data_IF_516438718475
#
_entry.id   IF_516438718475
#
_cell.length_a   1.000
_cell.length_b   1.000
_cell.length_c   1.000
_cell.angle_alpha   90.00
_cell.angle_beta   90.00
_cell.angle_gamma   90.00
#
_symmetry.space_group_name_H-M   'P 1'
#
loop_
_entity.id
_entity.type
_entity.pdbx_description
1 polymer ?
#
# COMPACT_ATOMS: atom_id res chain seq x y z
N UNK A 1 -9.45 17.19 -35.00
CA UNK A 1 -10.87 16.35 -34.52
C UNK A 1 -10.70 15.82 -33.38
N UNK A 2 -11.57 16.45 -32.78
CA UNK A 2 -12.05 16.38 -31.13
C UNK A 2 -11.77 15.88 -30.32
N UNK A 3 -11.09 16.86 -29.25
CA UNK A 3 -10.69 16.94 -27.83
C UNK A 3 -12.16 16.38 -27.03
N UNK A 4 -12.41 15.57 -27.22
CA UNK A 4 -13.56 15.09 -25.79
C UNK A 4 -12.68 14.94 -24.87
N UNK A 5 -13.12 15.87 -24.19
CA UNK A 5 -12.86 16.52 -22.59
C UNK A 5 -14.34 15.44 -21.76
N UNK A 6 -14.08 14.59 -21.44
CA UNK A 6 -14.85 13.87 -21.15
C UNK A 6 -15.34 14.33 -19.45
N UNK A 7 -16.33 15.89 -19.25
CA UNK A 7 -16.71 15.79 -18.09
C UNK A 7 -17.71 14.95 -17.78
N UNK A 8 -17.05 14.00 -16.70
CA UNK A 8 -18.05 13.19 -16.01
C UNK A 8 -18.12 13.77 -14.47
N UNK A 9 -19.21 14.57 -14.64
CA UNK A 9 -20.48 14.69 -12.95
C UNK A 9 -19.44 13.60 -12.58
N UNK A 10 -18.73 13.50 -11.18
CA UNK A 10 -18.74 12.13 -10.30
C UNK A 10 -18.79 12.40 -9.20
N UNK A 11 -20.29 11.86 -8.12
CA UNK A 11 -20.34 11.68 -7.23
C UNK A 11 -19.45 11.39 -6.28
N UNK A 12 -18.86 12.45 -5.39
CA UNK A 12 -18.03 12.18 -3.98
C UNK A 12 -17.27 10.77 -4.18
N UNK A 13 -16.07 10.75 -5.07
CA UNK A 13 -14.99 9.50 -5.55
C UNK A 13 -14.94 8.79 -4.13
N UNK A 14 -15.27 8.76 -2.66
CA UNK A 14 -14.84 8.08 -1.78
C UNK A 14 -16.35 6.92 -1.42
N UNK A 15 -15.07 5.23 -1.60
CA UNK A 15 -15.75 4.38 -1.54
C UNK A 15 -15.87 4.00 -0.19
N UNK A 16 -15.88 2.53 0.62
CA UNK A 16 -16.41 2.02 1.79
C UNK A 16 -14.65 2.58 2.61
N UNK A 17 -15.57 2.49 3.75
CA UNK A 17 -14.37 2.25 5.37
C UNK A 17 -13.57 0.71 5.37
N UNK A 18 -12.44 0.70 5.07
CA UNK A 18 -11.53 -0.67 5.59
C UNK A 18 -11.58 -0.47 7.13
N UNK A 19 -11.14 0.68 7.54
CA UNK A 19 -10.84 0.42 8.68
C UNK A 19 -10.83 1.53 9.65
N UNK A 20 -11.36 1.93 10.68
CA UNK A 20 -11.32 2.89 12.04
C UNK A 20 -9.89 2.56 12.94
N UNK A 21 -8.89 3.51 12.63
CA UNK A 21 -8.49 3.63 14.44
C UNK A 21 -8.53 4.38 15.36
N UNK A 22 -7.94 3.96 16.79
CA UNK A 22 -7.53 5.48 16.93
C UNK A 22 -6.86 6.37 17.24
N UNK A 23 -6.01 5.35 16.67
CA UNK A 23 -4.21 6.30 16.07
C UNK A 23 -3.84 5.86 14.81
N UNK A 24 -3.22 6.40 14.50
CA UNK A 24 -2.47 7.71 14.40
C UNK A 24 -3.56 8.67 14.77
N UNK A 25 -3.61 9.52 15.91
CA UNK A 25 -4.53 11.25 15.70
C UNK A 25 -3.58 12.28 15.38
N UNK A 26 -3.75 13.89 14.96
CA UNK A 26 -3.69 14.28 14.39
C UNK A 26 -4.56 15.69 14.79
N UNK A 27 -4.00 16.82 15.54
CA UNK A 27 -4.84 17.99 15.79
C UNK A 27 -5.23 18.61 14.75
N UNK A 28 -3.86 18.91 13.47
CA UNK A 28 -4.02 19.29 12.15
C UNK A 28 -4.63 18.05 11.29
N UNK A 29 -6.25 18.08 10.57
CA UNK A 29 -6.46 17.14 9.91
C UNK A 29 -5.74 16.94 8.31
N UNK A 30 -5.10 15.64 8.56
CA UNK A 30 -4.56 15.28 7.49
C UNK A 30 -4.90 13.90 6.64
N UNK A 31 -4.66 14.56 5.37
CA UNK A 31 -5.05 13.34 4.23
C UNK A 31 -4.02 12.32 3.20
N UNK A 32 -3.68 11.30 3.25
CA UNK A 32 -2.75 10.75 2.95
C UNK A 32 -3.26 10.20 1.83
N UNK A 33 -2.81 9.95 0.81
CA UNK A 33 -3.24 8.60 -0.85
C UNK A 33 -2.11 7.84 -0.37
N UNK A 34 -2.80 6.53 0.03
CA UNK A 34 -1.40 5.08 -0.28
C UNK A 34 -1.81 4.12 -1.59
N UNK A 35 -0.62 3.95 -2.29
CA UNK A 35 -1.12 3.72 -3.76
C UNK A 35 -0.08 2.23 -3.56
N UNK A 36 -0.53 0.88 -3.56
CA UNK A 36 0.44 0.10 -3.72
C UNK A 36 -0.38 -0.87 -4.92
N UNK A 37 0.59 -1.68 -5.43
CA UNK A 37 0.68 -3.30 -6.34
C UNK A 37 0.34 -2.56 -7.22
N UNK A 38 0.75 -1.51 -8.06
CA UNK A 38 0.59 -0.44 -9.82
C UNK A 38 0.75 -1.70 -10.79
N UNK A 39 2.01 -2.24 -10.53
CA UNK A 39 2.71 -3.28 -11.72
C UNK A 39 2.57 -2.61 -12.76
N UNK A 40 3.10 -1.56 -12.57
CA UNK A 40 3.23 -0.58 -13.96
C UNK A 40 3.91 -1.35 -15.36
N UNK A 41 2.90 -1.83 -16.39
CA UNK A 41 3.66 -2.88 -17.58
C UNK A 41 3.26 -2.28 -18.58
N UNK A 42 4.14 -1.98 -19.82
CA UNK A 42 3.56 -1.41 -20.94
C UNK A 42 3.77 -2.31 -21.92
N UNK A 43 3.63 -3.47 -21.89
CA UNK A 43 3.33 -4.75 -22.95
C UNK A 43 2.67 -5.85 -22.65
N UNK A 44 2.13 -6.15 -21.55
CA UNK A 44 1.54 -7.06 -20.87
C UNK A 44 0.05 -6.64 -20.74
N UNK A 45 -0.66 -7.71 -21.48
CA UNK A 45 -1.73 -8.15 -21.83
C UNK A 45 -2.32 -9.78 -21.13
N UNK A 46 -3.69 -9.01 -20.54
CA UNK A 46 -4.88 -10.59 -20.09
C UNK A 46 -4.37 -11.80 -18.90
N UNK A 47 -3.25 -10.98 -17.92
CA UNK A 47 -3.13 -11.86 -16.92
C UNK A 47 -4.38 -11.70 -15.47
N UNK A 48 -4.26 -11.94 -14.72
CA UNK A 48 -5.15 -11.71 -13.39
C UNK A 48 -4.77 -10.52 -12.99
N UNK A 49 -3.74 -9.84 -12.68
CA UNK A 49 -3.43 -8.86 -12.56
C UNK A 49 -3.95 -7.07 -13.66
N UNK A 50 -4.82 -7.62 -14.62
CA UNK A 50 -4.97 -6.82 -15.58
C UNK A 50 -3.95 -5.70 -15.95
N UNK A 51 -3.02 -5.67 -16.26
CA UNK A 51 -1.35 -5.28 -16.65
C UNK A 51 -1.80 -4.56 -17.81
N UNK A 52 -2.68 -4.72 -18.74
CA UNK A 52 -2.66 -3.89 -19.77
C UNK A 52 -3.57 -2.53 -19.22
N UNK A 53 -4.01 -2.27 -18.21
CA UNK A 53 -4.75 -1.49 -17.71
C UNK A 53 -4.37 -0.16 -16.83
N UNK A 54 -2.88 -0.94 -16.01
CA UNK A 54 -2.27 -0.13 -15.15
C UNK A 54 -1.55 0.96 -15.67
N UNK A 55 -1.35 1.52 -16.72
CA UNK A 55 -0.84 3.07 -17.05
C UNK A 55 -1.77 3.67 -16.44
N UNK A 56 -3.39 3.78 -17.47
CA UNK A 56 -4.45 4.23 -16.98
C UNK A 56 -5.01 4.40 -15.73
N UNK A 57 -5.19 3.06 -14.94
CA UNK A 57 -5.06 3.29 -13.67
C UNK A 57 -4.15 4.28 -12.76
N UNK A 58 -3.00 4.18 -12.94
CA UNK A 58 -1.74 5.11 -12.41
C UNK A 58 -2.39 6.85 -12.67
N UNK A 59 -2.55 6.88 -14.10
CA UNK A 59 -3.17 8.30 -14.60
C UNK A 59 -4.51 8.40 -13.93
N UNK A 60 -5.21 7.62 -13.35
CA UNK A 60 -6.36 8.43 -12.92
C UNK A 60 -6.43 8.10 -11.16
N UNK A 61 -5.44 7.28 -10.75
CA UNK A 61 -5.08 8.06 -9.42
C UNK A 61 -4.51 9.55 -9.33
N UNK A 62 -3.14 9.65 -10.21
CA UNK A 62 -2.45 10.83 -10.45
C UNK A 62 -4.00 11.90 -10.58
N UNK A 63 -4.76 11.84 -11.35
CA UNK A 63 -5.73 12.91 -11.46
C UNK A 63 -6.43 12.81 -10.40
N UNK A 64 -6.92 11.86 -9.72
CA UNK A 64 -7.79 12.14 -8.12
C UNK A 64 -7.15 12.70 -7.35
N UNK A 65 -5.86 12.31 -6.97
CA UNK A 65 -4.94 12.93 -5.88
C UNK A 65 -4.61 14.68 -5.85
N UNK A 66 -4.27 14.74 -7.59
CA UNK A 66 -4.79 16.54 -7.75
C UNK A 66 -6.06 17.01 -7.72
N UNK A 67 -7.25 16.93 -7.87
CA UNK A 67 -8.10 17.23 -7.33
C UNK A 67 -8.79 16.88 -5.93
N UNK A 68 -8.10 15.86 -4.88
CA UNK A 68 -8.41 16.07 -3.96
C UNK A 68 -7.26 16.63 -2.78
N UNK A 69 -8.06 17.29 -2.36
CA UNK A 69 -6.53 18.35 -1.17
C UNK A 69 -5.82 17.25 -0.20
N UNK A 70 -4.81 16.69 -0.78
CA UNK A 70 -4.36 15.37 -0.11
C UNK A 70 -2.52 16.32 0.93
N UNK A 71 -2.64 15.97 1.55
CA UNK A 71 -0.87 16.40 2.46
C UNK A 71 0.23 15.67 1.87
N UNK A 72 -0.35 14.33 1.58
CA UNK A 72 1.00 12.87 0.41
C UNK A 72 0.14 12.16 0.12
N UNK A 73 1.82 11.49 -0.46
CA UNK A 73 1.51 10.18 -1.38
C UNK A 73 2.42 9.55 -0.86
N UNK A 74 1.57 8.22 -0.44
CA UNK A 74 2.93 6.91 -0.49
C UNK A 74 2.40 5.93 -1.55
N UNK A 75 3.38 6.06 -2.26
CA UNK A 75 3.23 4.81 -2.91
C UNK A 75 4.40 4.01 -2.34
N UNK A 76 3.53 2.75 -1.88
CA UNK A 76 3.92 1.16 -1.28
C UNK A 76 4.52 -0.07 -1.95
N UNK A 77 5.00 0.04 -2.77
CA UNK A 77 5.74 -1.24 -3.58
C UNK A 77 5.39 -1.53 -4.56
N UNK A 78 5.75 -1.97 -5.39
CA UNK A 78 5.50 -2.94 -6.29
C UNK A 78 5.04 -1.71 -7.53
N UNK A 79 5.83 -0.55 -7.89
CA UNK A 79 5.47 0.03 -8.54
C UNK A 79 5.90 -0.28 -10.01
N UNK A 80 6.40 -0.83 -10.48
CA UNK A 80 6.56 -1.52 -12.14
C UNK A 80 6.13 -3.18 -11.76
N UNK A 81 5.97 -3.97 -13.24
CA UNK A 81 5.24 -4.91 -13.00
C UNK A 81 7.25 -5.91 -13.10
N UNK A 82 7.77 -5.56 -14.03
CA UNK A 82 9.19 -6.24 -13.58
C UNK A 82 10.50 -5.26 -13.27
N UNK A 83 10.21 -4.68 -12.57
CA UNK A 83 11.55 -3.45 -12.28
C UNK A 83 12.27 -2.76 -13.46
N UNK A 84 11.50 -2.70 -14.59
CA UNK A 84 13.00 -2.54 -16.31
C UNK A 84 12.82 -1.19 -16.12
N UNK A 85 13.87 -0.82 -16.86
CA UNK A 85 14.33 0.93 -17.22
C UNK A 85 12.82 1.83 -17.39
N UNK A 86 12.48 0.92 -18.63
CA UNK A 86 11.63 1.32 -19.19
C UNK A 86 9.83 1.88 -18.76
N UNK A 87 9.84 0.81 -17.35
CA UNK A 87 8.64 0.13 -16.67
C UNK A 87 9.17 1.90 -15.84
N UNK A 88 9.94 2.21 -15.47
CA UNK A 88 10.34 3.16 -14.29
C UNK A 88 9.97 4.34 -14.99
N UNK A 89 10.83 4.21 -16.14
CA UNK A 89 10.27 5.54 -17.43
C UNK A 89 8.86 6.10 -17.44
N UNK A 90 8.36 5.27 -17.59
CA UNK A 90 6.74 5.04 -17.46
C UNK A 90 6.37 5.81 -16.33
N UNK A 91 6.74 5.18 -15.01
CA UNK A 91 6.19 5.86 -13.72
C UNK A 91 6.21 7.30 -14.02
N UNK A 92 7.94 7.34 -14.11
CA UNK A 92 8.40 8.99 -13.94
C UNK A 92 7.19 10.04 -14.69
N UNK A 93 7.31 9.85 -16.48
CA UNK A 93 6.11 10.75 -17.15
C UNK A 93 4.78 10.35 -16.34
N UNK A 94 4.15 9.84 -15.73
CA UNK A 94 3.09 9.43 -15.05
C UNK A 94 3.15 10.16 -13.63
N UNK A 95 4.20 9.99 -13.26
CA UNK A 95 4.04 10.72 -11.68
C UNK A 95 4.53 12.64 -11.78
N UNK A 96 4.83 13.07 -12.74
CA UNK A 96 5.99 14.20 -13.12
C UNK A 96 5.06 15.20 -13.09
N UNK A 97 3.71 15.38 -13.69
CA UNK A 97 3.07 16.08 -12.87
C UNK A 97 2.36 16.41 -11.99
N UNK A 98 2.51 15.64 -10.43
CA UNK A 98 2.32 15.61 -9.47
C UNK A 98 2.58 16.80 -8.65
N UNK A 99 1.95 17.46 -8.21
CA UNK A 99 1.94 18.70 -7.17
C UNK A 99 2.18 18.51 -5.83
N UNK A 100 1.62 17.18 -5.08
CA UNK A 100 1.18 16.24 -4.78
C UNK A 100 2.87 16.39 -3.83
N UNK A 101 3.32 16.32 -2.62
CA UNK A 101 4.31 15.42 -1.99
C UNK A 101 4.33 14.46 -2.03
N UNK A 102 5.61 13.55 -2.35
CA UNK A 102 5.62 12.08 -2.33
C UNK A 102 6.79 10.98 -1.75
N UNK A 103 6.24 10.00 -1.48
CA UNK A 103 7.49 8.90 -0.95
C UNK A 103 6.91 7.65 -1.69
N UNK A 104 7.98 7.26 -2.03
CA UNK A 104 7.72 6.28 -2.51
C UNK A 104 9.06 4.54 -1.80
N UNK A 105 8.63 3.58 -1.30
CA UNK A 105 8.82 2.35 -1.32
C UNK A 105 8.99 1.50 -2.29
N UNK A 106 10.46 0.33 -2.56
CA UNK A 106 10.49 -0.55 -3.27
C UNK A 106 10.11 -2.05 -2.74
N UNK A 107 8.78 -2.07 -4.04
CA UNK A 107 8.51 -3.90 -3.78
C UNK A 107 9.56 -4.68 -4.24
N UNK A 108 9.20 -5.84 -4.41
CA UNK A 108 9.95 -7.02 -4.91
C UNK A 108 10.21 -7.52 -6.21
N UNK A 109 9.55 -6.77 -7.01
CA UNK A 109 9.27 -6.63 -8.32
C UNK A 109 9.73 -4.72 -9.27
N UNK A 110 10.26 -4.06 -8.13
CA UNK A 110 11.41 -3.15 -8.34
C UNK A 110 12.26 -3.12 -8.57
N UNK A 111 12.58 -3.98 -7.68
CA UNK A 111 14.92 -4.25 -7.39
C UNK A 111 15.16 -5.48 -7.82
N UNK A 112 16.46 -6.28 -8.09
CA UNK A 112 16.62 -7.33 -8.22
C UNK A 112 16.35 -8.50 -7.56
N UNK A 113 15.72 -9.50 -8.28
CA UNK A 113 15.23 -10.50 -7.36
C UNK A 113 16.35 -11.58 -6.60
N UNK A 114 15.97 -12.16 -5.47
CA UNK A 114 16.45 -12.90 -5.02
C UNK A 114 17.29 -14.34 -5.97
N UNK A 115 16.64 -14.41 -6.85
CA UNK A 115 17.39 -15.71 -7.52
C UNK A 115 17.98 -14.96 -8.89
N UNK A 116 18.45 -13.96 -8.93
CA UNK A 116 19.81 -12.83 -9.50
C UNK A 116 18.54 -13.01 -11.33
N UNK A 117 17.36 -13.42 -11.25
CA UNK A 117 16.78 -12.63 -12.75
C UNK A 117 16.67 -11.49 -12.66
N UNK A 118 17.46 -10.36 -13.02
CA UNK A 118 17.65 -9.15 -13.05
C UNK A 118 17.29 -8.98 -14.62
N UNK A 119 15.70 -8.21 -14.81
CA UNK A 119 15.51 -7.64 -16.00
C UNK A 119 16.10 -6.79 -16.42
N UNK A 120 16.08 -6.51 -17.96
CA UNK A 120 17.33 -5.44 -18.45
C UNK A 120 16.79 -4.00 -17.90
N UNK A 121 17.97 -3.50 -17.20
CA UNK A 121 17.98 -2.20 -16.72
C UNK A 121 17.04 -1.64 -15.26
N UNK A 122 17.12 -2.92 -14.40
CA UNK A 122 16.45 -2.71 -13.01
C UNK A 122 17.44 -1.82 -11.77
N UNK A 123 16.64 -0.93 -11.52
CA UNK A 123 17.65 -0.35 -10.10
C UNK A 123 18.17 -1.08 -9.15
N UNK A 124 19.34 -0.97 -9.17
CA UNK A 124 19.88 -1.41 -7.68
C UNK A 124 19.20 -0.60 -6.49
N UNK A 125 18.98 -1.47 -5.60
CA UNK A 125 18.33 -0.71 -4.04
C UNK A 125 19.16 0.31 -3.78
N UNK A 126 19.89 0.97 -4.38
CA UNK A 126 21.14 2.33 -3.74
C UNK A 126 20.60 3.29 -5.45
N UNK A 127 19.56 2.79 -5.69
CA UNK A 127 19.52 3.82 -7.28
C UNK A 127 18.28 3.96 -6.98
N UNK A 128 17.07 2.77 -6.25
CA UNK A 128 16.01 3.33 -6.07
C UNK A 128 15.88 4.34 -5.07
N UNK A 129 17.02 4.07 -4.22
CA UNK A 129 16.53 5.00 -2.81
C UNK A 129 17.23 6.34 -3.19
N UNK A 130 18.23 6.53 -4.64
CA UNK A 130 18.42 7.74 -4.95
C UNK A 130 17.69 8.53 -5.38
N UNK A 131 16.27 7.54 -6.28
CA UNK A 131 15.55 8.07 -7.49
C UNK A 131 14.40 8.20 -6.39
N UNK A 132 13.95 7.91 -5.36
CA UNK A 132 12.35 8.08 -4.74
C UNK A 132 12.33 8.05 -3.25
N UNK A 133 13.91 7.71 -2.57
CA UNK A 133 13.55 8.24 -1.24
C UNK A 133 14.67 8.54 -0.12
N UNK A 134 15.14 9.77 -1.12
CA UNK A 134 16.38 10.74 -0.64
C UNK A 134 17.38 9.98 -0.14
N UNK A 135 17.48 9.18 -1.07
CA UNK A 135 19.17 8.25 -1.08
C UNK A 135 19.30 7.05 0.18
N UNK A 136 17.96 6.97 0.69
CA UNK A 136 18.83 5.53 2.22
C UNK A 136 17.25 5.38 2.60
N UNK A 137 17.17 4.36 2.75
CA UNK A 137 16.43 3.76 3.92
C UNK A 137 16.85 3.74 5.24
N UNK A 138 15.74 3.73 6.87
CA UNK A 138 14.08 4.48 6.66
C UNK A 138 14.32 5.74 5.83
N UNK A 139 13.09 6.17 5.30
CA UNK A 139 13.29 7.41 4.61
C UNK A 139 11.85 7.75 5.54
N UNK A 140 12.12 9.42 6.40
CA UNK A 140 11.10 9.82 6.77
C UNK A 140 10.35 11.35 5.97
N UNK A 141 9.14 11.46 5.74
CA UNK A 141 8.70 12.24 5.41
C UNK A 141 7.54 13.18 6.28
N UNK A 142 6.70 13.97 6.31
CA UNK A 142 6.39 14.77 7.00
C UNK A 142 4.73 15.21 6.10
N UNK A 143 3.68 14.56 6.11
CA UNK A 143 2.25 15.03 5.37
C UNK A 143 1.61 15.34 6.41
N UNK A 144 1.44 16.60 6.47
CA UNK A 144 0.31 17.68 7.59
C UNK A 144 0.79 17.35 8.43
N UNK A 145 0.05 16.36 9.64
CA UNK A 145 0.01 16.56 10.93
C UNK A 145 1.18 15.41 11.84
N UNK A 146 1.24 14.57 10.57
CA UNK A 146 1.71 13.24 10.85
C UNK A 146 3.41 12.98 10.12
N UNK A 147 4.03 12.14 10.78
CA UNK A 147 5.50 11.80 10.01
C UNK A 147 5.16 10.51 9.59
N UNK A 148 5.54 9.95 8.33
CA UNK A 148 5.69 8.74 7.71
C UNK A 148 7.05 8.16 7.31
N UNK A 149 7.53 7.16 8.43
CA UNK A 149 8.11 6.35 7.90
C UNK A 149 8.42 5.31 6.81
N UNK A 150 9.02 5.37 5.67
CA UNK A 150 9.25 3.95 4.75
C UNK A 150 10.52 3.19 4.63
N UNK A 151 10.15 2.23 4.56
CA UNK A 151 11.22 1.20 4.83
C UNK A 151 11.13 0.14 3.61
N UNK A 152 12.54 -0.37 3.28
CA UNK A 152 12.48 -1.12 1.81
C UNK A 152 12.71 -2.55 3.03
N UNK A 153 11.58 -3.58 2.57
CA UNK A 153 11.23 -4.63 2.57
C UNK A 153 11.81 -5.69 1.46
N UNK A 154 12.66 -5.12 0.24
CA UNK A 154 12.57 -5.88 -0.59
C UNK A 154 13.62 -6.43 -1.18
N UNK A 155 14.66 -5.75 -0.66
CA UNK A 155 16.21 -6.97 -0.61
C UNK A 155 17.01 -6.21 1.00
N UNK A 156 17.66 -6.73 0.97
CA UNK A 156 18.94 -6.75 2.16
C UNK A 156 20.56 -5.92 1.46
N UNK A 157 21.37 -5.77 2.42
CA UNK A 157 22.73 -5.56 1.78
C UNK A 157 23.29 -6.63 1.65
N UNK A 158 22.98 -7.73 2.43
CA UNK A 158 23.64 -9.41 2.77
C UNK A 158 22.89 -10.14 1.86
N UNK A 159 22.01 -9.94 0.92
CA UNK A 159 21.03 -10.59 -0.04
C UNK A 159 20.42 -11.94 0.31
N UNK A 160 20.04 -11.49 1.80
CA UNK A 160 19.38 -12.79 2.72
C UNK A 160 17.69 -13.37 2.26
N UNK A 161 17.63 -12.56 1.57
CA UNK A 161 15.93 -12.61 1.04
C UNK A 161 16.14 -14.28 0.18
N UNK A 162 14.90 -15.38 0.24
CA UNK A 162 15.04 -16.29 -0.78
C UNK A 162 13.45 -16.43 -0.79
N UNK A 163 12.96 -15.74 -1.84
CA UNK A 163 11.08 -16.14 -1.84
C UNK A 163 10.76 -14.75 -2.69
N UNK A 164 9.34 -14.93 -2.09
CA UNK A 164 8.80 -13.41 -2.59
C UNK A 164 8.50 -12.50 -1.01
N UNK A 165 8.70 -13.34 0.17
CA UNK A 165 8.82 -12.44 1.74
C UNK A 165 10.17 -11.31 1.32
N UNK A 166 9.79 -10.32 2.67
CA UNK A 166 10.71 -9.27 2.59
C UNK A 166 11.45 -9.78 3.91
N UNK A 167 12.65 -8.39 4.18
CA UNK A 167 13.21 -8.22 5.57
C UNK A 167 13.47 -7.00 5.37
N UNK A 168 13.99 -6.73 6.64
CA UNK A 168 14.13 -5.43 7.19
C UNK A 168 15.69 -5.60 7.84
N UNK A 169 16.75 -4.80 7.16
CA UNK A 169 18.21 -5.63 7.32
C UNK A 169 18.21 -4.82 8.74
N UNK A 170 19.18 -5.60 9.52
CA UNK A 170 19.47 -5.13 10.91
C UNK A 170 20.03 -3.51 11.49
N UNK A 171 20.90 -3.61 10.18
CA UNK A 171 21.03 -1.99 10.07
C UNK A 171 20.35 -0.92 9.78
N UNK A 172 19.26 -1.40 8.76
CA UNK A 172 17.98 -0.86 8.43
C UNK A 172 17.31 -0.82 9.99
N UNK A 173 16.88 -1.64 10.42
CA UNK A 173 16.52 -1.65 11.87
C UNK A 173 16.59 -0.67 12.74
N UNK A 174 18.23 -0.53 12.88
CA UNK A 174 18.88 0.21 13.81
C UNK A 174 18.87 1.81 14.03
N UNK A 175 18.53 1.82 12.48
CA UNK A 175 18.12 3.37 11.98
C UNK A 175 17.03 3.54 12.14
N UNK A 176 16.09 2.69 12.29
CA UNK A 176 14.60 2.55 12.29
C UNK A 176 14.63 3.47 13.96
N UNK A 177 15.35 2.26 14.89
CA UNK A 177 14.47 2.69 16.14
C UNK A 177 15.70 4.26 16.64
N UNK A 178 16.22 4.56 16.34
CA UNK A 178 16.83 5.66 16.04
C UNK A 178 16.13 6.79 15.48
N UNK A 179 15.48 7.27 14.33
CA UNK A 179 14.49 8.08 14.17
C UNK A 179 13.11 8.07 14.80
N UNK A 180 12.80 6.99 15.16
CA UNK A 180 11.50 6.49 15.93
C UNK A 180 11.11 7.76 16.93
N UNK A 181 12.72 7.44 17.52
CA UNK A 181 13.03 8.21 19.38
C UNK A 181 12.74 9.70 18.97
N UNK A 182 12.45 10.35 17.59
CA UNK A 182 12.02 11.71 17.96
C UNK A 182 10.98 11.95 17.05
N UNK A 183 9.72 11.16 16.52
CA UNK A 183 9.13 11.00 15.88
C UNK A 183 7.14 10.95 16.57
N UNK A 184 6.31 11.89 16.59
CA UNK A 184 5.44 11.59 16.90
C UNK A 184 4.09 10.88 16.53
N UNK A 185 3.77 10.09 16.11
CA UNK A 185 2.58 9.07 15.72
C UNK A 185 2.93 8.80 14.53
N UNK A 186 4.24 8.29 14.46
CA UNK A 186 4.36 7.75 12.85
C UNK A 186 3.90 7.09 12.60
N UNK A 187 3.53 6.52 11.18
CA UNK A 187 2.85 6.16 10.13
C UNK A 187 3.90 4.80 9.61
N UNK A 188 4.50 3.58 9.92
CA UNK A 188 5.20 3.10 9.50
C UNK A 188 4.80 2.16 7.78
N UNK A 189 5.22 2.59 7.27
CA UNK A 189 5.43 2.28 5.60
C UNK A 189 6.06 0.81 5.29
N UNK A 190 5.98 -0.38 4.78
CA UNK A 190 6.60 -1.51 4.54
C UNK A 190 5.57 -1.78 2.54
N UNK A 191 6.05 -2.53 2.24
CA UNK A 191 5.82 -3.35 1.02
C UNK A 191 5.45 -4.55 1.64
N UNK A 192 5.87 -5.85 2.17
CA UNK A 192 5.87 -6.94 2.28
C UNK A 192 4.74 -7.06 3.99
N UNK A 193 4.06 -7.17 4.18
CA UNK A 193 2.80 -7.70 5.34
C UNK A 193 4.20 -8.43 6.53
N UNK A 194 3.95 -7.69 7.81
CA UNK A 194 4.20 -8.34 8.99
C UNK A 194 4.28 -9.85 8.99
N UNK A 195 2.42 -9.99 8.98
CA UNK A 195 2.36 -11.77 9.02
C UNK A 195 1.22 -12.49 8.55
N UNK A 196 1.47 -13.39 7.99
CA UNK A 196 0.38 -13.81 7.17
C UNK A 196 -1.11 -13.58 7.38
N UNK A 197 -2.24 -13.43 6.79
CA UNK A 197 -3.83 -13.37 7.31
C UNK A 197 -4.08 -14.72 7.83
N UNK A 198 -4.56 -14.59 8.50
CA UNK A 198 -5.40 -15.48 9.50
C UNK A 198 -6.13 -16.55 8.47
N UNK A 199 -6.49 -16.33 7.71
CA UNK A 199 -7.28 -16.54 6.39
C UNK A 199 -6.43 -17.05 5.21
N UNK A 200 -5.18 -16.86 5.83
CA UNK A 200 -4.13 -17.65 4.24
C UNK A 200 -3.80 -18.82 4.89
N UNK A 201 -3.46 -20.00 4.07
CA UNK A 201 -3.52 -21.58 4.66
C UNK A 201 -1.67 -21.74 4.72
N UNK A 202 -1.32 -22.51 5.40
CA UNK A 202 0.35 -22.59 6.21
C UNK A 202 0.39 -23.38 4.89
N UNK A 203 0.99 -22.46 3.56
CA UNK A 203 1.20 -23.54 2.03
C UNK A 203 1.49 -22.85 1.22
N UNK A 204 2.13 -22.80 -0.31
CA UNK A 204 2.44 -22.53 -1.34
C UNK A 204 0.96 -22.38 -1.70
N UNK A 205 0.86 -20.57 -2.42
CA UNK A 205 2.02 -19.79 -2.69
C UNK A 205 2.30 -18.81 -1.13
N UNK A 206 1.06 -18.93 -0.18
CA UNK A 206 0.85 -17.86 0.48
C UNK A 206 1.72 -18.10 2.02
N UNK A 207 3.01 -19.16 2.18
CA UNK A 207 3.70 -19.30 3.37
C UNK A 207 4.88 -18.02 2.73
N UNK A 208 5.20 -18.06 1.86
CA UNK A 208 6.59 -16.76 1.44
C UNK A 208 6.31 -15.48 0.85
N UNK A 209 4.82 -15.15 1.65
CA UNK A 209 4.78 -13.48 1.16
C UNK A 209 4.91 -12.39 2.29
N UNK A 210 5.11 -12.97 3.36
CA UNK A 210 5.19 -12.09 4.16
C UNK A 210 6.79 -11.94 4.70
N UNK A 211 7.05 -11.16 5.60
CA UNK A 211 8.41 -11.11 6.34
C UNK A 211 8.82 -11.62 6.90
N UNK A 212 10.12 -12.32 6.58
CA UNK A 212 10.43 -13.00 6.75
C UNK A 212 11.22 -13.54 8.78
N UNK A 213 11.15 -12.61 8.95
CA UNK A 213 11.45 -12.20 10.48
C UNK A 213 10.77 -10.59 11.21
N UNK A 214 9.53 -11.32 10.88
CA UNK A 214 8.37 -10.24 11.15
C UNK A 214 8.52 -9.73 13.09
N UNK A 215 9.13 -10.76 14.37
CA UNK A 215 9.53 -10.69 15.21
C UNK A 215 10.48 -9.36 15.70
N UNK A 216 11.48 -9.40 14.52
CA UNK A 216 12.52 -7.73 14.75
C UNK A 216 11.97 -6.62 14.46
N UNK A 217 11.06 -6.54 13.33
CA UNK A 217 9.95 -5.22 13.63
C UNK A 217 9.60 -5.29 14.31
N UNK A 218 8.86 -5.61 14.64
CA UNK A 218 7.47 -4.97 15.37
C UNK A 218 8.02 -5.35 17.12
N UNK A 219 9.56 -5.79 17.78
CA UNK A 219 10.09 -5.31 18.65
C UNK A 219 10.55 -4.03 18.95
N UNK A 220 10.99 -3.28 17.51
CA UNK A 220 11.44 -2.29 17.36
C UNK A 220 9.85 -1.31 17.34
N UNK A 221 8.97 -1.72 16.34
CA UNK A 221 7.50 -0.90 16.54
C UNK A 221 6.97 -0.26 17.73
N UNK A 222 6.89 -1.90 18.26
CA UNK A 222 6.72 -1.89 19.96
C UNK A 222 7.22 -0.61 20.84
N UNK A 223 8.34 -1.03 21.14
CA UNK A 223 9.49 -0.14 21.80
C UNK A 223 8.97 1.57 21.36
N UNK A 224 8.51 1.74 20.36
CA UNK A 224 8.17 3.51 20.13
C UNK A 224 6.70 3.77 20.20
N UNK A 225 5.90 2.78 20.33
CA UNK A 225 4.39 2.50 20.45
C UNK A 225 3.86 3.04 19.24
N UNK A 226 4.34 2.49 17.96
CA UNK A 226 4.07 2.64 16.25
C UNK A 226 2.76 2.42 16.39
N UNK A 227 2.00 3.19 15.98
CA UNK A 227 0.04 3.47 16.23
C UNK A 227 -0.29 2.64 15.14
N UNK A 228 0.60 2.54 13.76
CA UNK A 228 0.36 2.39 12.61
C UNK A 228 0.97 2.07 11.71
N UNK A 229 0.91 0.24 11.33
CA UNK A 229 1.60 0.16 10.01
C UNK A 229 0.59 -0.05 8.96
N UNK A 230 1.37 0.34 7.92
CA UNK A 230 0.72 0.29 6.24
C UNK A 230 1.69 -0.55 5.36
N UNK A 231 1.13 -1.64 4.41
CA UNK A 231 1.55 -2.87 3.93
C UNK A 231 0.91 -3.02 2.62
N UNK A 232 1.20 -3.86 1.52
CA UNK A 232 0.93 -3.97 0.52
C UNK A 232 1.23 -5.39 -0.10
N UNK A 233 1.58 -5.50 -1.11
CA UNK A 233 1.85 -7.13 -1.57
C UNK A 233 1.09 -8.14 -1.42
N UNK A 234 0.19 -8.41 -0.53
CA UNK A 234 -0.82 -9.49 -0.36
C UNK A 234 -1.78 -9.25 -1.67
N UNK A 235 -1.89 -8.33 -2.54
CA UNK A 235 -2.92 -7.31 -3.19
C UNK A 235 -4.33 -7.71 -2.74
N UNK A 236 -4.80 -7.70 -1.36
CA UNK A 236 -6.20 -7.44 -0.67
C UNK A 236 -5.98 -6.38 -0.05
N UNK A 237 -6.94 -5.82 0.02
CA UNK A 237 -7.76 -4.64 1.15
C UNK A 237 -7.69 -5.55 2.89
N UNK A 238 -7.15 -5.08 3.58
CA UNK A 238 -7.29 -5.73 4.96
C UNK A 238 -6.65 -5.02 6.13
N UNK A 239 -7.42 -4.90 7.28
CA UNK A 239 -7.14 -4.49 8.85
C UNK A 239 -6.81 -5.92 9.60
N UNK A 240 -5.46 -5.48 10.60
CA UNK A 240 -5.66 -6.67 11.63
C UNK A 240 -4.92 -5.18 12.47
N UNK A 241 -5.38 -6.26 14.17
CA UNK A 241 -4.84 -5.33 15.10
C UNK A 241 -4.37 -7.06 16.10
N UNK A 242 -2.98 -6.88 16.36
CA UNK A 242 -2.42 -7.73 17.25
C UNK A 242 -1.93 -7.78 18.27
N UNK A 243 -1.87 -7.78 19.17
CA UNK A 243 -1.62 -7.01 20.53
C UNK A 243 -2.49 -5.06 20.32
N UNK A 244 -1.23 -4.44 20.35
CA UNK A 244 -0.95 -2.80 20.05
C UNK A 244 -0.45 -2.38 19.14
N UNK A 245 -0.14 -3.62 18.26
CA UNK A 245 0.07 -3.51 16.81
C UNK A 245 -0.93 -3.31 15.40
N UNK A 246 -1.32 -2.42 15.18
CA UNK A 246 -2.48 -1.84 13.81
C UNK A 246 -1.61 -2.27 12.71
N UNK A 247 -1.99 -3.19 11.36
CA UNK A 247 -1.46 -3.31 10.60
C UNK A 247 -2.48 -2.90 9.41
N UNK A 248 -2.29 -2.05 8.42
CA UNK A 248 -3.34 -1.50 6.94
C UNK A 248 -2.41 -2.43 6.09
N UNK A 249 -3.28 -3.10 5.69
CA UNK A 249 -2.73 -3.80 3.93
C UNK A 249 -3.55 -2.99 2.95
N UNK A 250 -3.06 -2.29 2.12
CA UNK A 250 -3.91 -1.63 1.09
C UNK A 250 -4.15 -2.66 0.05
N UNK A 251 -4.81 -2.02 -0.70
CA UNK A 251 -5.66 -2.88 -2.18
C UNK A 251 -4.36 -2.79 -3.57
N UNK A 252 -5.06 -3.49 -3.99
CA UNK A 252 -3.53 -3.22 -5.19
C UNK A 252 -4.62 -2.48 -6.23
N UNK A 253 -3.47 -1.73 -6.67
CA UNK A 253 -4.20 -0.86 -8.29
C UNK A 253 -4.48 -1.92 -9.79
N UNK A 254 -3.67 -3.38 -9.81
CA UNK A 254 -3.35 -3.77 -10.44
C UNK A 254 -5.09 -4.82 -10.45
N UNK A 255 -4.67 -5.35 -9.78
CA UNK A 255 -6.19 -6.51 -9.83
C UNK A 255 -7.38 -5.93 -8.56
N UNK A 256 -8.09 -7.27 -8.82
CA UNK A 256 -9.11 -6.97 -8.26
C UNK A 256 -8.91 -6.71 -6.65
N UNK A 257 -9.71 -5.74 -5.93
CA UNK A 257 -10.52 -4.49 -6.72
C UNK A 257 -10.48 -3.22 -6.93
N UNK A 258 -9.59 -3.59 -7.46
CA UNK A 258 -8.72 -2.17 -8.39
C UNK A 258 -8.73 -0.76 -6.95
N UNK A 259 -7.85 -0.62 -6.28
CA UNK A 259 -8.28 0.39 -5.53
C UNK A 259 -7.14 0.96 -4.73
N UNK A 260 -6.75 2.43 -4.58
CA UNK A 260 -6.01 2.88 -3.48
C UNK A 260 -6.69 2.89 -2.23
N UNK A 261 -5.63 3.54 -1.17
CA UNK A 261 -6.69 3.67 0.14
C UNK A 261 -6.19 5.30 0.57
N UNK A 262 -7.40 5.98 0.97
CA UNK A 262 -6.96 7.45 1.53
C UNK A 262 -7.19 7.60 2.90
N UNK A 263 -5.98 7.72 3.76
CA UNK A 263 -5.83 7.76 5.17
C UNK A 263 -6.82 9.21 5.38
N UNK A 264 -7.67 9.38 6.36
CA UNK A 264 -7.78 10.91 6.94
C UNK A 264 -8.07 10.69 8.08
N UNK A 265 -6.70 11.59 9.00
CA UNK A 265 -6.48 11.27 9.93
C UNK A 265 -6.86 12.44 10.96
N UNK A 266 -7.46 13.17 11.73
CA UNK A 266 -7.95 14.17 12.48
C UNK A 266 -7.56 13.71 14.28
N UNK A 267 -7.96 14.86 14.76
CA UNK A 267 -8.30 14.07 16.61
C UNK A 267 -9.05 13.42 17.33
N UNK A 268 -9.83 12.67 16.20
CA UNK A 268 -10.61 11.46 16.56
C UNK A 268 -9.86 9.97 16.07
N UNK A 269 -8.95 10.39 15.72
CA UNK A 269 -7.73 8.92 14.86
C UNK A 269 -7.69 8.69 13.44
N UNK A 270 -7.59 7.86 12.79
CA UNK A 270 -7.18 7.59 11.58
C UNK A 270 -8.54 6.58 10.57
N UNK A 271 -9.30 7.24 9.65
CA UNK A 271 -10.38 6.54 8.99
C UNK A 271 -9.48 5.75 7.71
N UNK A 272 -9.69 4.66 7.19
CA UNK A 272 -8.88 4.12 6.24
C UNK A 272 -10.36 3.88 5.06
N UNK A 273 -9.75 4.25 3.80
CA UNK A 273 -11.28 4.20 3.05
C UNK A 273 -10.32 3.89 1.51
N UNK A 274 -11.18 2.74 0.99
CA UNK A 274 -10.96 2.23 -0.76
C UNK A 274 -11.49 3.53 -1.48
N UNK A 275 -10.69 4.09 -2.39
CA UNK A 275 -11.15 4.78 -3.56
C UNK A 275 -11.15 4.06 -4.76
N UNK A 276 -11.96 3.69 -5.14
CA UNK A 276 -12.08 2.40 -6.79
C UNK A 276 -11.85 3.24 -7.95
N UNK A 277 -10.75 2.47 -8.78
CA UNK A 277 -10.26 3.32 -9.95
C UNK A 277 -10.79 2.08 -11.12
N UNK A 278 -11.83 1.92 -10.97
CA UNK A 278 -12.95 0.75 -12.20
C UNK A 278 -14.03 0.98 -12.26
N UNK A 279 -14.35 1.07 -13.39
CA UNK A 279 -15.76 1.41 -13.67
C UNK A 279 -16.54 -0.16 -13.14
N UNK A 280 -17.64 0.02 -13.12
CA UNK A 280 -18.51 -1.45 -13.15
C UNK A 280 -17.91 -2.47 -14.24
N UNK A 281 -17.74 -1.98 -15.52
CA UNK A 281 -17.52 -2.51 -16.49
C UNK A 281 -16.03 -3.32 -16.56
N UNK A 282 -14.86 -2.36 -15.92
CA UNK A 282 -13.92 -3.23 -15.80
C UNK A 282 -13.49 -3.54 -14.51
N UNK A 283 -14.24 -3.51 -13.25
CA UNK A 283 -14.47 -4.34 -12.06
C UNK A 283 -14.87 -5.55 -12.44
N UNK A 284 -15.71 -5.99 -13.72
CA UNK A 284 -16.41 -7.46 -13.93
C UNK A 284 -14.95 -8.00 -15.00
N UNK A 285 -14.28 -7.09 -15.64
CA UNK A 285 -12.95 -7.44 -16.07
C UNK A 285 -12.40 -7.93 -15.59
N UNK A 286 -11.59 -7.26 -14.22
CA UNK A 286 -10.42 -7.66 -13.79
C UNK A 286 -10.72 -9.41 -12.70
N UNK A 287 -12.32 -9.25 -12.25
CA UNK A 287 -12.80 -10.49 -11.52
C UNK A 287 -12.93 -11.71 -12.41
N UNK A 288 -13.37 -11.51 -13.68
CA UNK A 288 -13.29 -12.84 -15.05
C UNK A 288 -11.96 -12.84 -14.90
N UNK A 289 -10.65 -12.00 -15.20
CA UNK A 289 -9.45 -12.59 -15.46
C UNK A 289 -8.62 -13.01 -14.26
N UNK A 290 -9.44 -12.86 -12.83
CA UNK A 290 -8.93 -13.49 -11.93
C UNK A 290 -9.15 -15.00 -11.47
N UNK A 291 -10.98 -15.20 -11.72
CA UNK A 291 -11.74 -16.13 -11.35
C UNK A 291 -11.01 -17.46 -12.80
N UNK A 292 -10.70 -17.09 -13.42
CA UNK A 292 -10.38 -18.34 -14.70
C UNK A 292 -8.67 -17.78 -14.99
N UNK A 293 -8.13 -17.33 -13.79
CA UNK A 293 -6.87 -17.11 -14.18
C UNK A 293 -5.78 -18.48 -13.10
N UNK A 294 -4.66 -18.29 -12.71
CA UNK A 294 -3.86 -18.95 -11.95
C UNK A 294 -4.20 -19.48 -11.10
N UNK A 295 -3.52 -20.38 -9.83
CA UNK A 295 -4.34 -20.75 -8.41
C UNK A 295 -4.52 -19.28 -7.36
N UNK A 296 -3.23 -18.73 -7.64
CA UNK A 296 -2.68 -17.45 -7.36
C UNK A 296 -4.15 -16.42 -7.26
N UNK A 297 -4.04 -16.47 -8.68
CA UNK A 297 -5.12 -14.86 -9.23
C UNK A 297 -6.50 -15.58 -8.21
N UNK A 298 -6.89 -16.61 -7.87
CA UNK A 298 -8.11 -17.19 -7.85
C UNK A 298 -8.35 -17.00 -6.43
N UNK A 299 -7.18 -17.55 -5.33
CA UNK A 299 -7.21 -17.03 -4.38
C UNK A 299 -7.07 -15.86 -3.39
N UNK A 300 -6.91 -14.90 -4.32
CA UNK A 300 -6.60 -13.32 -3.90
C UNK A 300 -8.22 -13.14 -4.01
N UNK A 301 -8.53 -13.34 -5.52
CA UNK A 301 -9.94 -13.11 -5.52
C UNK A 301 -11.07 -13.63 -4.72
N UNK A 302 -11.28 -14.90 -4.39
CA UNK A 302 -11.80 -15.24 -3.14
C UNK A 302 -11.72 -14.36 -1.96
N UNK A 303 -10.42 -14.37 -1.44
CA UNK A 303 -10.02 -13.91 -0.04
C UNK A 303 -10.78 -11.75 0.29
N UNK A 304 -10.66 -11.43 -1.29
CA UNK A 304 -10.75 -9.95 -1.41
C UNK A 304 -12.21 -9.91 -1.61
N UNK A 305 -12.63 -10.40 -2.10
CA UNK A 305 -14.30 -10.48 -2.34
C UNK A 305 -14.99 -10.82 -0.76
N UNK A 306 -14.61 -11.61 0.06
CA UNK A 306 -14.75 -11.76 1.50
C UNK A 306 -14.94 -10.93 2.23
N UNK A 307 -13.73 -10.17 2.12
CA UNK A 307 -13.09 -9.36 2.53
C UNK A 307 -14.00 -7.61 2.51
N UNK A 308 -14.35 -7.64 0.90
CA UNK A 308 -15.05 -6.47 0.93
C UNK A 308 -16.63 -6.46 1.63
N UNK A 309 -17.12 -7.79 1.18
CA UNK A 309 -18.60 -8.12 2.41
C UNK A 309 -18.44 -7.76 3.60
N UNK A 310 -17.40 -7.32 4.10
CA UNK A 310 -17.14 -7.69 5.71
C UNK A 310 -16.64 -6.16 6.07
N UNK A 311 -16.56 -5.10 5.34
CA UNK A 311 -16.23 -4.31 5.46
C UNK A 311 -17.10 -3.37 7.03
N UNK A 312 -16.53 -2.48 7.40
CA UNK A 312 -15.09 -2.25 8.19
C UNK A 312 -14.95 -3.55 8.33
N UNK A 313 -13.00 -3.43 8.12
CA UNK A 313 -12.59 -5.11 9.01
C UNK A 313 -12.06 -5.02 10.20
N UNK A 314 -11.55 -3.84 10.64
CA UNK A 314 -11.76 -2.96 12.25
C UNK A 314 -12.25 -1.51 12.24
N UNK A 315 -12.99 -1.99 13.24
CA UNK A 315 -13.75 -0.58 13.93
C UNK A 315 -13.37 -0.22 15.33
N UNK A 316 -12.30 0.33 15.60
CA UNK A 316 -11.86 1.06 17.20
C UNK A 316 -13.11 1.77 17.32
N UNK A 317 -13.59 2.57 16.96
CA UNK A 317 -14.22 3.63 17.14
C UNK A 317 -15.85 3.71 17.16
N UNK A 318 -16.12 2.19 16.69
CA UNK A 318 -17.98 1.72 17.12
C UNK A 318 -18.20 2.06 18.37
N UNK A 319 -17.83 2.04 19.62
CA UNK A 319 -18.23 1.83 20.90
C UNK A 319 -18.20 3.41 20.93
N UNK A 320 -17.68 4.44 21.02
CA UNK A 320 -17.81 5.87 21.14
C UNK A 320 -19.27 6.27 19.74
N UNK A 321 -20.23 5.42 18.65
CA UNK A 321 -21.11 6.21 18.49
C UNK A 321 -22.32 6.11 19.06
N UNK A 322 -22.61 4.54 20.12
CA UNK A 322 -23.33 4.33 20.84
C UNK A 322 -24.46 5.67 21.68
N UNK A 323 -25.35 6.02 20.84
CA UNK A 323 -26.13 7.09 22.06
C UNK A 323 -26.62 6.43 22.68
N UNK A 324 -26.06 7.06 24.00
CA UNK A 324 -25.89 7.00 25.36
C UNK A 324 -27.17 6.60 26.06
N UNK A 325 -28.06 5.50 25.80
CA UNK A 325 -29.18 4.83 26.25
C UNK A 325 -30.06 5.16 27.67
N UNK A 326 -28.34 5.68 28.37
CA UNK A 326 -28.51 5.71 29.84
C UNK A 326 -28.97 6.97 30.43
N UNK A 327 -30.50 7.41 29.95
CA UNK A 327 -31.41 8.73 30.31
C UNK A 327 -32.69 8.58 30.14
N UNK A 328 -33.31 7.54 29.97
CA UNK A 328 -34.62 7.64 30.38
C UNK A 328 -34.89 5.79 30.97
N UNK A 329 -35.02 6.40 32.61
CA UNK A 329 -36.10 5.87 33.84
C UNK A 329 -35.62 6.53 34.73
#
# INVERSE_FOLDING_TARGET
MGTGTADRGRESTVGPTIGRFLEPSASTRTRIAVVGDIHLSIDTHGTWKVLHRTERRLSTVIADCELDDLDGIIFAGDLTRSGSHREFESFDELVEPLEVPWVAIPGNHDVPPWDGRNPDGSLTRDEFAAAYADGSFPTVARFGGVDVVGLNTASTPDDRLSGWGGDVSDEQLAALDDRLSSLENPIVCCHHNLYPLAEQPEAEPWEWFSLDRPAALEAVLSNHDVPLVVSAHHHLPAATVRDDLRELIVPPVCSFPQAYCVLEIDERGTTARLVPLATPEETVEAYWHAATGDPLGRGVLEMASSRLERLPLVDERADDERPNCEERR
#
